data_IF_998344026846
#
_entry.id   IF_998344026846
#
_cell.length_a   1.000
_cell.length_b   1.000
_cell.length_c   1.000
_cell.angle_alpha   90.00
_cell.angle_beta   90.00
_cell.angle_gamma   90.00
#
_symmetry.space_group_name_H-M   'P 1'
#
loop_
_entity.id
_entity.type
_entity.pdbx_description
1 polymer ?
#
# COMPACT_ATOMS: atom_id res chain seq x y z
N UNK A 1 -6.56 0.07 -16.16
CA UNK A 1 -6.54 1.51 -16.04
C UNK A 1 -5.44 1.94 -17.02
N UNK A 2 -6.23 3.06 -17.85
CA UNK A 2 -5.43 2.83 -19.27
C UNK A 2 -5.25 4.48 -19.37
N UNK A 3 -5.11 5.23 -18.58
CA UNK A 3 -4.35 6.96 -18.33
C UNK A 3 -2.69 6.01 -18.47
N UNK A 4 -2.11 7.02 -18.56
CA UNK A 4 -0.56 7.20 -18.67
C UNK A 4 -0.50 8.03 -17.19
N UNK A 5 -0.93 8.85 -16.68
CA UNK A 5 -0.55 9.35 -15.15
C UNK A 5 -1.31 8.82 -14.28
N UNK A 6 -0.47 7.15 -13.56
CA UNK A 6 -0.68 6.80 -12.41
C UNK A 6 -1.38 7.34 -11.21
N UNK A 7 -1.93 6.70 -10.88
CA UNK A 7 -2.04 6.86 -9.06
C UNK A 7 -2.33 5.57 -8.17
N UNK A 8 -1.14 5.50 -7.18
CA UNK A 8 -1.04 4.43 -6.70
C UNK A 8 -0.92 4.39 -5.34
N UNK A 9 -1.45 4.41 -4.48
CA UNK A 9 -1.25 4.67 -3.36
C UNK A 9 -0.86 2.87 -2.43
N UNK A 10 0.27 3.01 -1.37
CA UNK A 10 0.16 2.11 -0.39
C UNK A 10 -0.09 2.24 0.95
N UNK A 11 -0.67 1.25 1.65
CA UNK A 11 -1.00 1.11 3.18
C UNK A 11 -0.46 -0.28 3.77
N UNK A 12 0.27 0.19 4.41
CA UNK A 12 0.90 -0.81 5.30
C UNK A 12 0.40 -0.98 6.86
N UNK A 13 -0.39 -0.22 7.12
CA UNK A 13 -0.57 -0.73 9.12
C UNK A 13 -1.48 -1.59 9.18
N UNK A 14 -1.10 -2.37 10.11
CA UNK A 14 -1.42 -3.48 11.12
C UNK A 14 -2.70 -3.30 11.31
N UNK A 15 -3.92 -4.00 10.86
CA UNK A 15 -5.31 -3.77 10.88
C UNK A 15 -5.47 -3.93 12.42
N UNK A 16 -5.16 -4.40 13.14
CA UNK A 16 -5.00 -4.25 14.97
C UNK A 16 -4.71 -3.19 15.53
N UNK A 17 -3.58 -2.40 15.22
CA UNK A 17 -2.59 -1.98 16.05
C UNK A 17 -2.23 -0.45 15.34
N UNK A 18 -3.38 0.38 14.86
CA UNK A 18 -3.55 1.98 14.79
C UNK A 18 -2.34 2.41 15.61
N UNK A 19 -2.34 2.01 16.51
CA UNK A 19 -1.54 3.05 17.63
C UNK A 19 0.10 2.87 17.42
N UNK A 20 0.75 2.09 16.46
CA UNK A 20 1.94 2.05 15.91
C UNK A 20 2.74 1.57 17.56
N UNK A 21 2.11 1.07 18.34
CA UNK A 21 3.50 0.48 19.45
C UNK A 21 4.38 -0.36 19.50
N UNK A 22 4.40 -1.46 18.53
CA UNK A 22 5.48 -1.84 17.87
C UNK A 22 6.64 -1.23 17.31
N UNK A 23 6.48 0.05 16.83
CA UNK A 23 7.07 0.52 16.06
C UNK A 23 6.87 2.18 16.00
N UNK A 24 7.07 2.60 17.24
CA UNK A 24 6.21 3.72 17.67
C UNK A 24 7.25 5.17 16.67
N UNK A 25 8.68 4.73 16.37
CA UNK A 25 8.89 5.99 15.70
C UNK A 25 8.96 5.73 14.42
N UNK A 26 8.40 5.17 13.39
CA UNK A 26 8.02 4.30 12.06
C UNK A 26 7.14 5.33 11.48
N UNK A 27 6.47 5.80 12.07
CA UNK A 27 5.15 7.17 11.65
C UNK A 27 4.17 6.06 10.65
N UNK A 28 3.82 6.68 9.50
CA UNK A 28 2.49 6.33 8.65
C UNK A 28 3.27 5.47 7.97
N UNK A 29 2.81 4.43 7.55
CA UNK A 29 3.56 3.54 6.64
C UNK A 29 2.53 3.75 5.37
N UNK A 30 2.06 4.80 5.06
CA UNK A 30 0.85 4.64 3.98
C UNK A 30 1.79 5.80 2.90
N UNK A 31 1.92 5.79 1.77
CA UNK A 31 2.84 6.48 0.54
C UNK A 31 2.31 6.40 -0.70
N UNK A 32 2.27 7.42 -1.55
CA UNK A 32 1.65 7.03 -2.94
C UNK A 32 2.63 7.47 -3.55
N UNK A 33 2.62 7.21 -5.04
CA UNK A 33 3.09 7.53 -6.16
C UNK A 33 1.98 8.09 -7.44
N UNK A 34 1.70 9.78 -7.54
CA UNK A 34 0.70 10.00 -8.43
C UNK A 34 1.90 10.89 -9.19
N UNK A 35 1.48 10.96 -10.50
CA UNK A 35 1.83 11.72 -11.50
C UNK A 35 1.46 11.89 -12.98
N UNK A 36 1.21 13.33 -13.12
CA UNK A 36 0.69 13.61 -14.56
C UNK A 36 2.13 13.49 -15.75
N UNK A 37 1.54 13.25 -16.93
CA UNK A 37 2.78 12.74 -18.08
C UNK A 37 2.10 14.62 -18.90
N UNK A 38 3.30 15.32 -19.19
CA UNK A 38 2.86 16.29 -19.89
C UNK A 38 3.93 16.39 -21.21
N UNK A 39 3.47 16.68 -22.22
CA UNK A 39 4.56 16.88 -23.11
C UNK A 39 4.63 18.09 -24.04
N UNK A 40 6.21 18.44 -23.15
CA UNK A 40 6.65 19.93 -23.07
C UNK A 40 7.37 19.25 -24.48
N UNK A 41 7.34 20.18 -25.43
CA UNK A 41 7.93 20.09 -27.07
C UNK A 41 8.73 19.24 -27.34
N UNK A 42 7.72 18.25 -27.53
CA UNK A 42 8.32 16.76 -28.05
C UNK A 42 9.13 16.06 -27.21
N UNK A 43 9.36 16.25 -25.55
CA UNK A 43 9.69 15.64 -25.09
C UNK A 43 8.54 15.28 -23.61
N UNK A 44 8.84 14.33 -23.66
CA UNK A 44 7.80 13.51 -21.86
C UNK A 44 8.28 14.08 -20.87
N UNK A 45 7.71 14.50 -19.80
CA UNK A 45 7.84 14.59 -18.78
C UNK A 45 7.16 14.30 -17.76
N UNK A 46 7.59 13.62 -16.54
CA UNK A 46 6.79 13.31 -15.30
C UNK A 46 6.53 14.39 -14.23
N UNK A 47 5.28 14.53 -14.18
CA UNK A 47 5.73 15.35 -12.96
C UNK A 47 4.54 14.62 -11.57
N UNK A 48 5.63 14.16 -10.92
CA UNK A 48 4.80 14.25 -9.78
C UNK A 48 4.46 14.65 -8.85
N UNK A 49 2.74 14.26 -8.04
CA UNK A 49 2.20 15.26 -7.46
C UNK A 49 2.50 14.85 -5.81
N UNK A 50 3.29 13.80 -5.79
CA UNK A 50 3.29 13.14 -4.16
C UNK A 50 5.33 13.39 -4.75
N UNK A 51 5.83 13.33 -3.83
CA UNK A 51 7.52 13.50 -3.69
C UNK A 51 7.64 12.85 -2.14
N UNK A 52 9.60 12.56 -2.30
CA UNK A 52 10.00 12.07 -1.14
C UNK A 52 9.73 12.23 -0.08
N UNK A 53 9.58 13.49 0.19
CA UNK A 53 8.84 14.71 1.57
C UNK A 53 7.68 14.78 1.87
N UNK A 54 6.94 14.09 0.98
CA UNK A 54 5.00 14.03 0.93
C UNK A 54 5.51 12.75 1.75
N UNK A 55 6.22 11.60 1.16
CA UNK A 55 6.17 10.06 1.52
C UNK A 55 6.56 10.09 3.01
N UNK A 56 7.98 10.77 3.29
CA UNK A 56 8.13 10.69 4.59
C UNK A 56 7.55 11.19 5.53
N UNK A 57 6.33 12.08 5.22
CA UNK A 57 5.23 12.86 6.11
C UNK A 57 4.55 11.48 7.66
N UNK A 58 5.52 11.75 8.83
CA UNK A 58 5.34 10.53 10.06
C UNK A 58 4.67 11.27 11.15
N UNK A 59 5.32 12.11 11.38
CA UNK A 59 4.24 12.72 12.87
C UNK A 59 3.55 14.13 12.16
N UNK A 60 2.65 14.43 13.02
CA UNK A 60 1.48 15.48 12.99
C UNK A 60 2.29 16.45 13.80
N UNK A 61 3.26 16.29 14.87
CA UNK A 61 4.02 17.70 15.69
C UNK A 61 4.70 18.52 14.43
N UNK A 62 5.34 17.76 13.66
CA UNK A 62 6.81 18.21 12.81
C UNK A 62 5.96 18.63 11.93
N UNK A 63 4.93 18.99 11.58
CA UNK A 63 3.96 19.47 10.51
C UNK A 63 3.39 20.67 10.96
N UNK A 64 3.41 20.94 12.42
CA UNK A 64 2.33 21.96 12.94
C UNK A 64 1.17 21.76 13.04
N UNK A 65 0.47 20.59 12.92
CA UNK A 65 -1.18 20.46 12.45
C UNK A 65 -1.41 20.22 14.07
N UNK A 66 -0.98 20.41 15.33
CA UNK A 66 -1.33 20.43 16.74
C UNK A 66 -1.15 18.75 17.13
N UNK A 67 -2.24 18.51 18.19
CA UNK A 67 -2.13 17.31 18.81
C UNK A 67 -2.86 16.19 18.56
N UNK A 68 -2.31 15.72 16.94
CA UNK A 68 -2.91 14.48 16.72
C UNK A 68 -2.18 13.24 17.16
N UNK A 69 -3.13 12.28 17.51
CA UNK A 69 -2.05 11.01 17.90
C UNK A 69 -1.84 10.12 16.38
N UNK A 70 -1.29 9.52 16.70
CA UNK A 70 -0.29 8.36 15.58
C UNK A 70 -1.61 7.81 14.47
N UNK A 71 -3.04 7.67 15.24
CA UNK A 71 -3.68 7.15 14.20
C UNK A 71 -4.11 7.99 13.62
N UNK A 72 -5.01 9.33 14.31
CA UNK A 72 -5.35 10.37 13.44
C UNK A 72 -4.72 11.30 12.53
N UNK A 73 -3.27 11.13 12.96
CA UNK A 73 -2.01 12.00 11.68
C UNK A 73 -2.12 10.80 10.11
N UNK A 74 -2.18 9.34 10.88
CA UNK A 74 -2.10 8.39 9.61
C UNK A 74 -3.48 8.68 8.84
N UNK A 75 -4.81 8.81 9.07
CA UNK A 75 -5.78 9.08 8.62
C UNK A 75 -6.00 10.09 7.84
N UNK A 76 -5.27 10.82 8.59
CA UNK A 76 -4.99 12.57 8.01
C UNK A 76 -3.94 12.32 6.86
N UNK A 77 -2.88 11.50 6.71
CA UNK A 77 -2.05 11.64 5.49
C UNK A 77 -2.60 10.70 4.46
N UNK A 78 -3.35 9.84 4.53
CA UNK A 78 -4.38 8.95 3.55
C UNK A 78 -4.97 9.89 2.99
N UNK A 79 -5.96 11.08 3.33
CA UNK A 79 -6.80 11.93 2.78
C UNK A 79 -6.25 12.71 1.86
N UNK A 80 -5.10 13.21 2.69
CA UNK A 80 -3.82 14.48 2.06
C UNK A 80 -3.04 14.02 0.72
N UNK A 81 -2.89 12.70 0.80
CA UNK A 81 -2.28 12.16 -0.53
C UNK A 81 -3.25 11.96 -1.57
N UNK A 82 -4.32 11.63 -0.85
CA UNK A 82 -5.67 11.17 -1.92
C UNK A 82 -6.16 12.86 -2.54
N UNK A 83 -6.04 14.01 -1.32
CA UNK A 83 -5.86 15.23 -2.41
C UNK A 83 -5.46 15.30 -3.49
N UNK A 84 -3.42 15.09 -2.71
CA UNK A 84 -2.56 15.09 -3.93
C UNK A 84 -2.57 14.40 -5.14
N UNK A 85 -3.13 13.48 -4.63
CA UNK A 85 -3.53 12.43 -6.05
C UNK A 85 -4.73 12.72 -6.94
N UNK A 86 -5.47 13.51 -6.68
CA UNK A 86 -6.80 13.44 -7.27
C UNK A 86 -6.91 14.03 -8.91
N UNK A 87 -7.49 12.80 -9.65
CA UNK A 87 -8.03 13.25 -10.75
C UNK A 87 -9.33 13.46 -10.81
N UNK A 88 -9.55 15.22 -11.52
CA UNK A 88 -10.54 16.05 -11.93
C UNK A 88 -11.43 14.99 -13.07
N UNK A 89 -12.03 13.99 -12.62
CA UNK A 89 -13.00 13.86 -13.48
C UNK A 89 -14.41 14.16 -13.47
N UNK A 90 -15.29 14.72 -14.52
CA UNK A 90 -16.73 15.07 -13.97
C UNK A 90 -17.54 13.57 -14.57
N UNK A 91 -18.44 13.28 -14.03
CA UNK A 91 -19.04 13.71 -12.61
C UNK A 91 -18.54 13.13 -11.51
N UNK A 92 -17.47 12.24 -11.84
CA UNK A 92 -16.91 11.40 -10.31
C UNK A 92 -15.45 11.50 -10.42
N UNK A 93 -15.11 12.79 -9.58
CA UNK A 93 -13.46 12.59 -9.26
C UNK A 93 -13.31 11.16 -8.41
N UNK A 94 -12.11 11.01 -8.48
CA UNK A 94 -11.14 9.66 -7.78
C UNK A 94 -10.20 10.07 -7.14
N UNK A 95 -9.16 9.81 -6.81
CA UNK A 95 -7.84 9.53 -6.06
C UNK A 95 -6.93 8.42 -6.42
N UNK A 96 -7.03 7.19 -6.01
CA UNK A 96 -5.65 6.30 -6.30
C UNK A 96 -6.31 5.00 -6.23
N UNK A 97 -5.36 4.05 -6.41
CA UNK A 97 -5.61 2.23 -6.59
C UNK A 97 -5.05 2.17 -5.33
N UNK A 98 -5.26 1.81 -3.91
CA UNK A 98 -4.22 1.56 -2.98
C UNK A 98 -4.25 -0.14 -2.92
N UNK A 99 -2.79 -0.35 -2.79
CA UNK A 99 -1.87 -1.21 -2.62
C UNK A 99 -2.37 -1.83 -0.74
N UNK A 100 -2.52 -2.54 -0.29
CA UNK A 100 -2.86 -2.71 1.22
C UNK A 100 -1.97 -3.90 1.31
N UNK A 101 -1.06 -3.72 2.19
CA UNK A 101 -0.54 -4.73 2.71
C UNK A 101 -0.69 -5.10 4.12
N UNK A 102 -0.68 -6.13 4.78
CA UNK A 102 -1.64 -6.57 6.03
C UNK A 102 -1.15 -7.94 6.41
N UNK A 103 -0.36 -7.77 7.73
CA UNK A 103 0.00 -9.43 8.82
C UNK A 103 -1.03 -9.72 9.35
N UNK A 104 -1.26 -10.63 8.88
CA UNK A 104 -2.31 -11.73 9.70
C UNK A 104 -2.23 -12.00 11.26
N UNK A 105 -1.35 -12.06 11.45
CA UNK A 105 -0.60 -11.74 12.81
C UNK A 105 -1.23 -10.96 14.12
N UNK A 106 -2.32 -11.78 15.02
CA UNK A 106 -3.11 -10.92 15.40
C UNK A 106 -2.83 -11.66 17.05
N UNK A 107 -2.37 -10.17 18.05
CA UNK A 107 -2.20 -10.64 19.39
C UNK A 107 -4.04 -10.57 20.11
N UNK A 108 -4.44 -11.90 19.80
CA UNK A 108 -5.82 -11.44 20.40
C UNK A 108 -6.16 -11.36 22.28
N UNK A 109 -5.03 -11.70 22.57
CA UNK A 109 -4.96 -11.16 23.92
C UNK A 109 -4.41 -9.64 24.54
N UNK A 110 -3.89 -8.92 23.31
CA UNK A 110 -3.59 -7.71 23.57
C UNK A 110 -5.02 -6.93 23.61
N UNK A 111 -6.24 -6.99 22.81
CA UNK A 111 -7.29 -6.64 22.56
C UNK A 111 -7.71 -5.05 22.07
N UNK A 112 -6.46 -4.61 21.68
CA UNK A 112 -5.94 -3.82 20.66
C UNK A 112 -7.29 -3.15 19.48
N UNK A 113 -7.29 -4.32 18.75
CA UNK A 113 -8.10 -4.30 17.13
C UNK A 113 -9.50 -3.78 17.77
N UNK A 114 -10.31 -2.92 17.18
CA UNK A 114 -11.57 -2.30 17.58
C UNK A 114 -12.52 -3.01 17.18
N UNK A 115 -13.40 -3.84 17.78
CA UNK A 115 -14.86 -4.46 17.22
C UNK A 115 -15.60 -3.35 16.81
N UNK A 116 -15.97 -3.37 15.62
CA UNK A 116 -16.38 -2.18 15.05
C UNK A 116 -16.23 -0.78 15.82
N UNK A 117 -15.42 -0.31 15.84
CA UNK A 117 -14.68 0.81 16.80
C UNK A 117 -15.04 1.08 18.22
N UNK A 118 -15.33 -0.18 18.68
CA UNK A 118 -15.46 -0.31 20.22
C UNK A 118 -14.19 -1.12 20.64
N UNK A 119 -13.42 -0.48 21.94
CA UNK A 119 -12.21 -1.98 22.37
C UNK A 119 -12.71 -3.14 22.35
N UNK A 120 -11.80 -3.78 21.92
CA UNK A 120 -12.90 -5.61 22.17
C UNK A 120 -11.95 -5.86 23.49
N UNK A 121 -12.23 -7.10 23.21
CA UNK A 121 -11.84 -7.49 24.84
C UNK A 121 -10.56 -8.93 24.77
N UNK A 122 -10.05 -9.08 25.58
CA UNK A 122 -8.91 -10.31 25.25
C UNK A 122 -9.61 -11.60 24.65
N UNK A 123 -9.71 -12.14 23.91
CA UNK A 123 -10.02 -14.04 23.53
C UNK A 123 -8.88 -14.96 23.22
N UNK A 124 -9.24 -16.20 23.22
CA UNK A 124 -8.13 -17.30 23.26
C UNK A 124 -7.73 -17.18 21.82
N UNK A 125 -6.15 -17.22 21.68
CA UNK A 125 -5.93 -17.25 20.50
C UNK A 125 -6.05 -18.77 19.42
N UNK A 126 -6.74 -18.27 18.11
CA UNK A 126 -7.12 -19.22 17.47
C UNK A 126 -5.78 -19.71 16.58
N UNK A 127 -5.81 -21.32 15.95
CA UNK A 127 -4.72 -21.40 15.38
C UNK A 127 -4.75 -21.29 14.02
N UNK A 128 -5.34 -19.91 13.48
CA UNK A 128 -5.28 -19.43 12.51
C UNK A 128 -4.19 -17.91 12.21
N UNK A 129 -4.88 -17.62 13.70
CA UNK A 129 -3.98 -16.28 13.36
C UNK A 129 -2.77 -16.58 14.77
N UNK A 130 -1.55 -16.82 14.30
CA UNK A 130 -0.57 -16.85 15.17
C UNK A 130 0.18 -15.63 15.58
N UNK A 131 0.50 -15.45 16.49
CA UNK A 131 1.19 -14.63 17.37
C UNK A 131 1.75 -14.74 18.17
N UNK A 132 3.16 -14.51 18.02
CA UNK A 132 4.12 -14.93 18.84
C UNK A 132 4.53 -14.31 20.47
N UNK A 133 3.80 -13.13 20.49
CA UNK A 133 3.76 -11.97 21.23
C UNK A 133 4.44 -10.92 20.98
N UNK A 134 4.80 -10.36 21.67
CA UNK A 134 5.18 -8.99 21.49
C UNK A 134 5.97 -8.36 20.29
N UNK A 135 5.71 -7.64 19.14
CA UNK A 135 6.45 -7.52 18.24
C UNK A 135 5.73 -8.54 16.77
N UNK A 136 4.93 -9.20 17.07
CA UNK A 136 4.33 -9.83 15.85
C UNK A 136 3.43 -9.11 15.14
N UNK A 137 2.49 -7.96 15.54
CA UNK A 137 1.55 -7.03 15.02
C UNK A 137 2.29 -6.31 14.04
N UNK A 138 3.51 -5.92 13.71
CA UNK A 138 4.48 -4.86 13.24
C UNK A 138 3.91 -4.51 11.57
N UNK A 139 4.06 -3.19 11.26
CA UNK A 139 4.47 -3.13 9.95
C UNK A 139 5.71 -2.72 9.43
N UNK A 140 5.57 -3.23 7.67
CA UNK A 140 6.56 -3.20 7.07
C UNK A 140 7.89 -2.37 7.18
N UNK A 141 8.78 -2.77 6.39
CA UNK A 141 9.54 -1.17 5.76
C UNK A 141 9.06 -1.30 4.25
N UNK A 142 8.70 -0.07 4.06
CA UNK A 142 8.03 0.66 2.80
C UNK A 142 9.68 0.95 2.14
N UNK A 143 9.57 0.63 0.80
CA UNK A 143 10.42 1.58 0.09
C UNK A 143 10.08 1.53 -1.36
N UNK A 144 10.33 3.01 -1.77
CA UNK A 144 9.35 3.26 -3.34
C UNK A 144 10.93 4.00 -4.20
N UNK A 145 10.27 3.14 -5.24
CA UNK A 145 10.87 3.72 -6.48
C UNK A 145 10.28 4.01 -7.31
N UNK A 146 10.44 5.82 -7.79
CA UNK A 146 9.28 6.44 -8.39
C UNK A 146 9.29 6.13 -9.78
N UNK A 147 8.31 6.45 -10.18
CA UNK A 147 7.98 6.03 -11.40
C UNK A 147 8.77 6.61 -12.30
N UNK A 148 9.67 6.67 -13.64
CA UNK A 148 10.68 6.85 -14.22
C UNK A 148 9.94 6.24 -15.80
N UNK A 149 10.27 7.20 -16.42
CA UNK A 149 10.46 6.92 -18.16
C UNK A 149 11.37 6.69 -18.43
N UNK A 150 11.78 4.71 -19.23
CA UNK A 150 12.72 4.72 -19.76
C UNK A 150 12.33 3.87 -21.25
N UNK A 151 13.06 4.93 -21.97
CA UNK A 151 12.64 5.25 -23.30
C UNK A 151 10.72 5.19 -23.35
N UNK A 152 10.72 4.07 -23.71
CA UNK A 152 8.36 4.21 -23.94
C UNK A 152 8.05 3.64 -22.62
N UNK A 153 8.61 2.99 -21.62
CA UNK A 153 8.20 2.07 -20.69
C UNK A 153 8.16 3.59 -19.41
N UNK A 154 7.35 2.93 -18.66
CA UNK A 154 6.73 3.81 -17.67
C UNK A 154 7.38 2.25 -16.66
N UNK A 155 7.73 2.85 -15.74
CA UNK A 155 7.97 1.91 -14.18
C UNK A 155 8.07 2.53 -12.93
N UNK A 156 7.74 1.80 -11.99
CA UNK A 156 7.87 1.85 -10.68
C UNK A 156 7.73 1.45 -9.77
N UNK A 157 7.92 0.90 -8.59
CA UNK A 157 7.88 -0.09 -7.14
C UNK A 157 7.63 0.57 -6.23
N UNK A 158 6.77 -0.47 -5.30
CA UNK A 158 6.72 -0.31 -3.71
C UNK A 158 7.59 -1.29 -3.38
N UNK A 159 8.76 -1.77 -2.55
CA UNK A 159 9.11 -2.97 -1.62
C UNK A 159 9.49 -3.22 -0.44
N UNK A 160 9.52 -4.14 0.23
CA UNK A 160 9.89 -4.04 1.48
C UNK A 160 10.05 -5.49 2.11
N UNK A 161 10.11 -5.64 3.69
CA UNK A 161 9.86 -6.88 4.97
C UNK A 161 9.18 -6.42 5.87
N UNK A 162 8.76 -7.33 6.61
CA UNK A 162 8.32 -6.58 7.71
C UNK A 162 9.14 -7.12 8.92
N UNK A 163 10.47 -7.77 8.38
CA UNK A 163 11.54 -8.61 9.58
C UNK A 163 12.59 -6.70 9.19
N UNK A 164 12.06 -5.82 9.90
CA UNK A 164 12.78 -4.87 10.60
C UNK A 164 14.46 -4.91 10.00
N UNK A 165 15.08 -5.52 10.77
CA UNK A 165 16.67 -5.62 11.10
C UNK A 165 17.36 -6.78 9.69
N UNK A 166 16.02 -6.66 8.44
CA UNK A 166 16.89 -7.60 7.53
C UNK A 166 17.36 -6.77 6.42
N UNK A 167 18.55 -7.19 5.71
CA UNK A 167 19.22 -6.29 4.76
C UNK A 167 17.70 -6.46 3.57
N UNK A 168 17.43 -5.62 2.99
CA UNK A 168 16.43 -5.37 2.86
C UNK A 168 17.26 -5.83 0.70
N UNK A 169 18.62 -4.99 -0.02
CA UNK A 169 19.11 -5.61 -0.60
C UNK A 169 18.57 -7.91 -0.82
N UNK A 170 18.93 -8.46 -0.25
CA UNK A 170 18.77 -9.64 0.19
C UNK A 170 17.56 -10.18 0.55
N UNK A 171 16.56 -9.46 1.09
CA UNK A 171 15.24 -10.13 1.63
C UNK A 171 14.43 -10.89 0.74
N UNK A 172 14.39 -10.86 -0.54
CA UNK A 172 13.95 -11.71 -1.36
C UNK A 172 14.34 -12.76 -1.64
N UNK A 173 16.06 -13.01 -1.41
CA UNK A 173 16.51 -14.33 -1.66
C UNK A 173 16.67 -15.08 -0.46
N UNK A 174 17.63 -14.34 0.65
CA UNK A 174 17.45 -14.88 1.85
C UNK A 174 16.61 -15.66 2.55
N UNK A 175 17.02 -16.85 3.00
CA UNK A 175 15.75 -17.74 3.83
C UNK A 175 15.15 -16.84 5.11
N UNK A 176 14.15 -18.00 5.21
CA UNK A 176 13.27 -16.98 6.52
C UNK A 176 13.54 -15.17 6.65
N UNK A 177 13.34 -14.61 5.57
CA UNK A 177 12.80 -13.13 5.68
C UNK A 177 11.48 -13.16 4.56
N UNK A 178 10.92 -12.15 5.49
CA UNK A 178 9.57 -11.47 4.46
C UNK A 178 10.00 -10.64 3.37
N UNK A 179 8.90 -11.01 2.66
CA UNK A 179 9.78 -10.26 1.28
C UNK A 179 8.36 -9.29 1.07
N UNK A 180 8.37 -8.20 0.16
CA UNK A 180 6.99 -8.00 -0.80
C UNK A 180 7.80 -7.13 -1.88
N UNK A 181 6.92 -6.98 -3.00
CA UNK A 181 7.06 -6.26 -3.67
C UNK A 181 6.14 -6.19 -4.90
N UNK A 182 5.40 -4.64 -4.83
CA UNK A 182 4.67 -4.12 -6.12
C UNK A 182 5.44 -3.81 -7.51
N UNK A 183 5.41 -3.99 -8.47
CA UNK A 183 6.04 -2.99 -9.68
C UNK A 183 5.41 -3.33 -10.44
N UNK A 184 4.98 -1.68 -11.25
CA UNK A 184 4.00 -1.38 -12.01
C UNK A 184 4.71 -1.00 -13.51
N UNK A 185 4.17 -1.59 -14.44
CA UNK A 185 4.91 -1.35 -15.70
C UNK A 185 3.96 -1.00 -16.84
N UNK A 186 4.03 0.18 -17.51
CA UNK A 186 3.35 0.21 -19.34
C UNK A 186 3.81 1.02 -19.91
N UNK A 187 3.59 0.68 -21.58
CA UNK A 187 3.93 1.10 -22.14
C UNK A 187 3.32 2.26 -22.91
N UNK A 188 4.33 4.03 -22.67
CA UNK A 188 3.51 5.28 -22.97
C UNK A 188 2.88 4.92 -24.38
N UNK A 189 1.35 5.74 -24.03
CA UNK A 189 0.41 5.84 -25.10
C UNK A 189 -0.40 4.12 -25.75
N UNK A 190 0.21 3.45 -24.42
CA UNK A 190 -0.24 1.88 -24.93
C UNK A 190 -1.32 1.33 -23.95
N UNK A 191 -2.30 0.52 -24.06
CA UNK A 191 -2.52 -0.42 -23.08
C UNK A 191 -3.18 0.01 -22.02
N UNK A 192 -2.64 -0.94 -20.83
CA UNK A 192 -2.78 -0.56 -19.42
C UNK A 192 -1.55 -0.69 -18.69
N UNK A 193 -2.04 -0.34 -17.41
CA UNK A 193 -0.85 -0.96 -16.53
C UNK A 193 -0.98 -2.13 -16.20
N UNK A 194 0.06 -2.58 -16.22
CA UNK A 194 0.31 -4.52 -15.37
C UNK A 194 1.34 -4.10 -14.22
N UNK A 195 0.69 -4.49 -12.96
CA UNK A 195 1.22 -4.85 -11.91
C UNK A 195 1.46 -6.42 -11.68
N UNK A 196 2.68 -6.46 -11.39
CA UNK A 196 3.50 -7.70 -10.77
C UNK A 196 3.62 -7.65 -9.41
N UNK A 197 3.13 -8.53 -8.46
CA UNK A 197 3.42 -8.61 -6.94
C UNK A 197 3.94 -9.97 -6.99
N UNK A 198 5.40 -9.37 -5.86
CA UNK A 198 5.89 -10.89 -5.19
C UNK A 198 5.22 -11.16 -3.65
N UNK A 199 5.11 -11.89 -2.92
CA UNK A 199 4.44 -12.06 -1.86
C UNK A 199 5.22 -12.98 -0.86
N UNK A 200 6.26 -12.90 0.11
CA UNK A 200 7.02 -14.22 0.65
C UNK A 200 6.98 -13.84 2.44
N UNK A 201 6.97 -14.99 2.92
CA UNK A 201 6.80 -14.66 4.75
C UNK A 201 8.07 -15.21 4.72
N UNK A 202 8.04 -15.18 6.06
CA UNK A 202 8.69 -15.58 7.15
C UNK A 202 8.29 -16.42 8.56
N UNK A 203 9.29 -16.89 8.81
CA UNK A 203 8.92 -17.30 10.58
C UNK A 203 8.02 -16.90 11.46
N UNK A 204 8.47 -15.66 11.46
CA UNK A 204 7.71 -14.28 12.41
C UNK A 204 6.71 -13.81 11.64
N UNK A 205 6.19 -13.88 9.89
CA UNK A 205 5.75 -13.56 9.54
C UNK A 205 4.77 -14.61 8.54
N UNK A 206 3.87 -15.32 8.95
CA UNK A 206 4.18 -16.63 8.05
C UNK A 206 2.65 -16.42 7.24
N UNK A 207 1.68 -15.47 7.58
CA UNK A 207 0.57 -14.63 7.26
C UNK A 207 0.29 -13.62 6.73
N UNK A 208 0.68 -13.72 5.69
CA UNK A 208 1.00 -11.97 5.17
C UNK A 208 -0.30 -11.95 3.52
N UNK A 209 -0.88 -10.60 3.74
CA UNK A 209 -1.79 -10.16 2.84
C UNK A 209 -1.42 -9.23 2.00
N UNK A 210 -1.54 -9.04 0.40
CA UNK A 210 -1.18 -8.40 -0.19
C UNK A 210 -2.65 -8.09 -0.88
N UNK A 211 -3.37 -7.25 -1.21
CA UNK A 211 -4.62 -6.66 -2.00
C UNK A 211 -4.49 -5.21 -3.04
N UNK A 212 -5.03 -5.69 -3.92
CA UNK A 212 -5.19 -4.13 -4.52
C UNK A 212 -6.39 -3.27 -4.33
N UNK A 213 -7.22 -2.55 -4.17
CA UNK A 213 -8.16 -1.78 -3.47
C UNK A 213 -8.26 -0.78 -4.82
N UNK A 214 -9.50 0.24 -5.34
CA UNK A 214 -9.92 1.17 -6.00
C UNK A 214 -10.22 1.77 -4.83
N UNK A 215 -9.80 3.31 -5.13
CA UNK A 215 -10.92 4.71 -4.71
C UNK A 215 -11.74 4.37 -3.57
N UNK A 216 -9.99 4.88 -2.34
CA UNK A 216 -10.42 4.33 -0.87
C UNK A 216 -10.13 5.58 -0.20
N UNK A 217 -11.22 6.59 0.33
CA UNK A 217 -11.10 7.77 0.80
C UNK A 217 -12.34 8.36 1.34
N UNK A 218 -13.33 7.64 0.93
CA UNK A 218 -14.87 8.03 1.96
C UNK A 218 -15.87 6.69 2.40
N UNK A 219 -16.11 6.92 3.11
CA UNK A 219 -17.32 5.35 3.57
C UNK A 219 -16.78 4.21 4.67
N UNK A 220 -17.49 3.19 4.82
CA UNK A 220 -16.73 1.95 5.61
C UNK A 220 -16.78 1.02 5.18
N UNK A 221 -16.23 0.30 5.08
CA UNK A 221 -15.67 -1.36 4.16
C UNK A 221 -15.26 -2.19 5.14
N UNK A 222 -15.42 -3.08 6.30
CA UNK A 222 -15.14 -4.39 6.77
C UNK A 222 -14.09 -3.72 7.92
N UNK A 223 -14.64 -2.61 8.38
CA UNK A 223 -13.16 -2.56 9.69
C UNK A 223 -12.00 -1.58 8.79
N UNK A 224 -12.31 -1.34 7.60
CA UNK A 224 -11.49 0.07 6.88
C UNK A 224 -12.49 1.12 6.58
N UNK A 225 -11.60 2.69 7.09
CA UNK A 225 -11.95 3.90 7.35
C UNK A 225 -12.66 4.37 6.14
N UNK A 226 -12.81 3.61 4.98
CA UNK A 226 -13.07 4.12 3.63
C UNK A 226 -13.77 3.01 3.07
N UNK A 227 -15.14 3.77 1.78
CA UNK A 227 -16.00 2.65 1.20
C UNK A 227 -14.77 2.11 -0.31
N UNK A 228 -15.09 1.32 -1.32
CA UNK A 228 -14.29 1.04 -2.54
C UNK A 228 -14.99 1.30 -3.65
N UNK A 229 -14.39 1.35 -4.47
CA UNK A 229 -15.62 1.49 -6.36
C UNK A 229 -15.11 0.27 -7.01
N UNK A 230 -15.91 -1.07 -6.26
CA UNK A 230 -16.06 -2.12 -6.95
C UNK A 230 -14.85 -3.08 -7.25
N UNK A 231 -14.64 -4.52 -7.11
CA UNK A 231 -13.42 -5.28 -7.64
C UNK A 231 -12.80 -5.57 -8.56
N UNK A 232 -11.77 -5.75 -8.83
CA UNK A 232 -10.81 -5.40 -10.35
C UNK A 232 -10.98 -6.64 -10.99
N UNK A 233 -12.01 -6.73 -11.70
CA UNK A 233 -12.13 -8.32 -12.95
C UNK A 233 -10.94 -8.88 -13.56
N UNK A 234 -10.99 -10.02 -12.89
CA UNK A 234 -9.94 -11.39 -13.54
C UNK A 234 -10.49 -11.31 -15.12
N UNK A 235 -9.18 -11.32 -15.58
CA UNK A 235 -9.53 -11.43 -17.33
C UNK A 235 -8.71 -12.63 -17.49
N UNK A 236 -9.42 -13.46 -17.74
CA UNK A 236 -8.74 -15.10 -18.22
C UNK A 236 -7.78 -14.80 -19.53
N UNK A 237 -6.93 -15.08 -19.72
CA UNK A 237 -5.83 -15.30 -20.85
C UNK A 237 -6.45 -16.25 -22.00
N UNK A 238 -7.27 -15.97 -22.43
CA UNK A 238 -7.80 -17.08 -23.57
C UNK A 238 -6.88 -17.60 -24.54
N UNK A 239 -5.98 -18.47 -24.20
CA UNK A 239 -4.59 -19.17 -24.94
C UNK A 239 -5.61 -19.85 -25.94
N UNK A 240 -5.13 -19.53 -27.26
CA UNK A 240 -5.95 -19.82 -28.50
C UNK A 240 -5.03 -20.56 -28.40
N UNK A 241 -5.46 -22.16 -28.23
CA UNK A 241 -4.79 -23.27 -28.62
C UNK A 241 -4.78 -23.47 -30.26
N UNK A 242 -3.85 -23.05 -30.34
CA UNK A 242 -3.07 -22.71 -32.11
C UNK A 242 -2.59 -24.30 -32.82
N UNK A 243 -3.79 -25.44 -32.67
CA UNK A 243 -3.28 -26.68 -33.27
C UNK A 243 -4.66 -27.15 -34.28
N UNK A 244 -4.17 -27.35 -35.25
CA UNK A 244 -5.06 -28.03 -36.61
C UNK A 244 -4.27 -29.47 -36.20
N UNK A 245 -4.84 -30.82 -36.36
CA UNK A 245 -5.26 -31.71 -36.72
C UNK A 245 -6.92 -32.58 -36.45
#
# INVERSE_FOLDING_TARGET
>A
MRRDGLRVAIEAWNQCNEVGEEAPNMGSPREADCFDVHNFRKHMKLVHRVNEKVNKLSNATIQGLGNMNVNQFAAWKEKYLGYKCQVQEFPKPWQFWMIMLKSGNMDTLAAVCPENGKKSKPFPPTPRFPCFGKGCMNMPLIYHNYTSLQGRTLSGRFYGTWDLDADINKAATKNDTSFYSVTWKKELGKGSWVFHHVLKTSSKYPWLMLYLRSDATTGFSGGYHYETRGMSKIVSLRTNSLYPH
#
